data_IF_567295847002
#
_entry.id   IF_567295847002
#
_cell.length_a   1.000
_cell.length_b   1.000
_cell.length_c   1.000
_cell.angle_alpha   90.00
_cell.angle_beta   90.00
_cell.angle_gamma   90.00
#
_symmetry.space_group_name_H-M   'P 1'
#
loop_
_entity.id
_entity.type
_entity.pdbx_description
1 polymer ?
#
# COMPACT_ATOMS: atom_id res chain seq x y z
N UNK A 1 -4.16 9.47 7.33
CA UNK A 1 -3.54 8.24 6.45
C UNK A 1 -4.75 7.19 6.36
N UNK A 2 -5.37 6.88 7.77
CA UNK A 2 -6.09 5.83 7.88
C UNK A 2 -7.47 5.94 7.34
N UNK A 3 -7.61 7.21 7.40
CA UNK A 3 -9.68 7.62 6.41
C UNK A 3 -9.13 6.56 4.73
N UNK A 4 -7.95 7.55 4.29
CA UNK A 4 -7.34 7.74 3.35
C UNK A 4 -7.24 6.69 2.57
N UNK A 5 -6.59 5.47 3.79
CA UNK A 5 -6.65 4.15 2.93
C UNK A 5 -7.15 3.09 3.01
N UNK A 6 -8.43 3.42 4.04
CA UNK A 6 -9.63 2.50 3.71
C UNK A 6 -10.28 3.01 2.39
N UNK A 7 -10.82 4.11 2.19
CA UNK A 7 -10.78 4.76 0.70
C UNK A 7 -10.09 4.18 -0.34
N UNK A 8 -9.28 4.16 -0.20
CA UNK A 8 -8.18 3.58 -1.86
C UNK A 8 -8.46 2.24 -1.40
N UNK A 9 -8.63 1.08 -0.61
CA UNK A 9 -8.82 0.19 -0.24
C UNK A 9 -10.30 -0.54 -0.89
N UNK A 10 -11.13 0.21 -0.97
CA UNK A 10 -12.51 0.56 -1.08
C UNK A 10 -12.74 0.36 -2.72
N UNK A 11 -12.27 1.35 -3.42
CA UNK A 11 -11.23 1.69 -4.84
C UNK A 11 -10.57 0.47 -5.39
N UNK A 12 -9.63 -0.05 -4.98
CA UNK A 12 -8.77 -1.04 -5.21
C UNK A 12 -10.21 -2.42 -5.30
N UNK A 13 -10.55 -2.32 -4.63
CA UNK A 13 -11.85 -3.81 -4.30
C UNK A 13 -12.50 -3.61 -5.53
N UNK A 14 -13.44 -2.50 -5.78
CA UNK A 14 -14.15 -1.78 -6.80
C UNK A 14 -13.68 -2.22 -8.18
N UNK A 15 -12.55 -1.89 -7.85
CA UNK A 15 -11.83 -1.83 -9.51
C UNK A 15 -11.39 -3.03 -10.15
N UNK A 16 -10.87 -4.36 -9.33
CA UNK A 16 -10.82 -5.34 -8.93
C UNK A 16 -11.49 -6.31 -9.67
N UNK A 17 -12.92 -6.23 -8.82
CA UNK A 17 -14.20 -6.46 -9.15
C UNK A 17 -14.94 -6.11 -10.45
N UNK A 18 -14.58 -4.75 -10.68
CA UNK A 18 -15.29 -4.73 -12.14
C UNK A 18 -14.33 -4.73 -13.38
N UNK A 19 -12.97 -6.00 -13.52
CA UNK A 19 -12.15 -6.23 -14.48
C UNK A 19 -12.30 -7.78 -14.20
N UNK A 20 -13.25 -8.32 -12.98
CA UNK A 20 -13.62 -9.34 -13.65
C UNK A 20 -12.99 -10.80 -12.50
N UNK A 21 -11.90 -9.85 -11.34
CA UNK A 21 -11.43 -10.59 -9.93
C UNK A 21 -12.29 -10.74 -8.66
N UNK A 22 -11.98 -11.65 -8.44
CA UNK A 22 -12.25 -12.02 -6.81
C UNK A 22 -11.81 -11.06 -5.46
N UNK A 23 -12.17 -10.41 -4.95
CA UNK A 23 -11.14 -9.56 -3.79
C UNK A 23 -11.13 -10.67 -2.55
N UNK A 24 -9.95 -11.01 -1.94
CA UNK A 24 -9.92 -11.69 -1.06
C UNK A 24 -10.56 -10.92 0.54
N UNK A 25 -11.42 -11.75 1.44
CA UNK A 25 -12.31 -11.03 2.31
C UNK A 25 -11.30 -11.45 3.23
N UNK A 26 -10.88 -12.59 3.47
CA UNK A 26 -10.60 -13.14 4.68
C UNK A 26 -9.01 -12.28 5.12
N UNK A 27 -9.05 -12.09 5.64
CA UNK A 27 -7.68 -11.31 6.18
C UNK A 27 -6.86 -12.04 7.70
N UNK A 28 -5.74 -12.39 7.78
CA UNK A 28 -5.43 -13.09 8.85
C UNK A 28 -5.64 -12.40 10.06
N UNK A 29 -5.51 -12.61 11.35
CA UNK A 29 -5.33 -11.71 12.47
C UNK A 29 -4.29 -10.72 12.66
N UNK A 30 -4.24 -9.73 12.96
CA UNK A 30 -2.81 -8.86 13.19
C UNK A 30 -3.08 -9.22 14.52
N UNK A 31 -1.03 -9.27 14.69
CA UNK A 31 -0.70 -9.30 16.21
C UNK A 31 -0.05 -8.12 16.38
N UNK A 32 -0.91 -7.52 17.36
CA UNK A 32 -0.17 -6.20 17.56
C UNK A 32 0.79 -6.70 18.85
N UNK A 33 1.92 -5.39 18.64
CA UNK A 33 3.28 -5.26 19.59
C UNK A 33 2.90 -4.25 20.40
N UNK A 34 3.18 -4.82 21.51
CA UNK A 34 3.27 -3.71 22.60
C UNK A 34 4.22 -3.42 22.46
N UNK A 35 5.73 -3.04 22.19
CA UNK A 35 6.45 -2.49 22.46
C UNK A 35 6.38 -1.38 21.23
N UNK A 36 6.73 -0.06 21.48
CA UNK A 36 6.55 0.94 20.26
C UNK A 36 7.59 0.98 19.12
N UNK A 37 8.94 0.55 19.58
CA UNK A 37 9.65 0.73 18.58
C UNK A 37 9.82 -0.42 17.53
N UNK A 38 9.15 -1.70 18.00
CA UNK A 38 8.75 -3.02 17.35
C UNK A 38 7.78 -2.69 16.67
N UNK A 39 6.50 -1.87 17.05
CA UNK A 39 5.34 -1.99 16.42
C UNK A 39 5.64 -0.77 15.67
N UNK A 40 6.53 0.18 15.25
CA UNK A 40 6.95 1.06 14.32
C UNK A 40 7.32 0.59 13.21
N UNK A 41 8.38 -0.53 13.70
CA UNK A 41 9.25 -1.00 12.47
C UNK A 41 8.28 -2.36 11.89
N UNK A 42 7.26 -2.86 12.59
CA UNK A 42 6.41 -3.58 11.89
C UNK A 42 5.80 -3.37 11.28
N UNK A 43 5.01 -1.70 11.40
CA UNK A 43 4.21 -1.16 10.61
C UNK A 43 4.93 -0.51 9.17
N UNK A 44 6.31 -0.41 9.64
CA UNK A 44 7.22 0.47 8.17
C UNK A 44 7.06 -0.88 7.73
N UNK A 45 7.77 -2.56 8.03
CA UNK A 45 7.65 -3.10 7.39
C UNK A 45 6.37 -3.57 6.16
N UNK A 46 5.35 -3.65 7.23
CA UNK A 46 3.53 -3.53 6.49
C UNK A 46 3.71 -2.68 5.20
N UNK A 47 4.34 -1.23 5.24
CA UNK A 47 4.07 -0.50 4.06
C UNK A 47 5.28 -0.77 3.06
N UNK A 48 6.03 -0.90 3.51
CA UNK A 48 7.09 -1.55 2.30
C UNK A 48 6.70 -2.48 1.31
N UNK A 49 6.31 -3.46 2.17
CA UNK A 49 5.31 -4.78 1.45
C UNK A 49 3.95 -4.32 0.38
N UNK A 50 3.50 -3.76 1.33
CA UNK A 50 2.62 -2.86 0.02
C UNK A 50 2.59 -2.18 -0.76
N UNK A 51 3.67 -1.27 -1.08
CA UNK A 51 4.33 -0.97 -2.08
C UNK A 51 4.82 -1.62 -2.73
N UNK A 52 5.63 -3.06 -2.56
CA UNK A 52 6.38 -3.43 -3.62
C UNK A 52 5.04 -4.59 -4.57
N UNK A 53 3.81 -4.77 -3.24
CA UNK A 53 2.88 -5.63 -3.97
C UNK A 53 2.13 -4.96 -4.71
N UNK A 54 1.82 -3.24 -4.83
CA UNK A 54 1.17 -2.64 -5.26
C UNK A 54 1.54 -2.28 -6.86
N UNK A 55 3.03 -1.85 -6.84
CA UNK A 55 3.96 -1.57 -7.94
C UNK A 55 4.08 -3.14 -9.17
N UNK A 56 4.15 -4.74 -8.39
CA UNK A 56 4.12 -5.45 -8.72
C UNK A 56 3.05 -5.74 -9.86
N UNK A 57 1.97 -4.78 -9.51
CA UNK A 57 1.34 -5.27 -10.65
C UNK A 57 1.16 -4.29 -11.65
N UNK A 58 1.40 -3.07 -12.02
CA UNK A 58 1.53 -2.17 -12.96
C UNK A 58 2.81 -2.83 -14.25
N UNK A 59 3.48 -3.50 -13.70
CA UNK A 59 4.34 -4.13 -15.23
C UNK A 59 2.87 -4.85 -16.26
N UNK A 60 1.72 -5.38 -15.52
CA UNK A 60 0.74 -6.14 -15.97
C UNK A 60 -0.33 -5.24 -15.89
N UNK A 61 -0.98 -4.28 -15.64
CA UNK A 61 -1.42 -3.41 -16.55
C UNK A 61 -1.10 -2.86 -17.95
N UNK A 62 -1.67 -3.36 -19.03
CA UNK A 62 -1.12 -2.92 -20.67
C UNK A 62 -1.20 -1.35 -20.67
N UNK A 63 -1.04 -1.13 -22.00
CA UNK A 63 -1.03 0.40 -22.88
C UNK A 63 -2.55 0.59 -23.36
N UNK A 64 -3.74 -0.18 -22.93
CA UNK A 64 -5.06 0.01 -22.85
C UNK A 64 -5.36 1.50 -22.36
N UNK A 65 -6.42 2.22 -22.47
CA UNK A 65 -6.72 3.08 -22.07
C UNK A 65 -7.57 2.85 -20.52
N UNK A 66 -8.08 1.78 -20.69
CA UNK A 66 -8.40 0.99 -19.13
C UNK A 66 -7.39 0.68 -18.29
N UNK A 67 -6.61 0.06 -18.89
CA UNK A 67 -5.34 -0.15 -18.07
C UNK A 67 -4.25 1.19 -17.82
N UNK A 68 -4.25 2.00 -18.34
CA UNK A 68 -3.45 3.48 -17.69
C UNK A 68 -4.64 3.90 -16.22
N UNK A 69 -5.83 3.80 -16.66
CA UNK A 69 -6.41 4.47 -15.53
C UNK A 69 -6.51 3.44 -14.15
N UNK A 70 -6.05 1.87 -14.32
CA UNK A 70 -5.46 1.35 -13.48
C UNK A 70 -3.88 1.60 -12.63
N UNK A 71 -3.29 1.85 -13.71
CA UNK A 71 -2.01 2.37 -13.34
C UNK A 71 -1.85 3.80 -12.26
N UNK A 72 -2.54 4.50 -13.12
CA UNK A 72 -2.62 5.94 -12.24
C UNK A 72 -3.04 5.66 -11.04
N UNK A 73 -4.43 5.03 -11.33
CA UNK A 73 -4.80 4.60 -9.43
C UNK A 73 -3.91 3.99 -8.69
N UNK A 74 -3.29 2.92 -9.24
CA UNK A 74 -1.64 2.17 -8.18
C UNK A 74 -0.84 3.54 -8.20
N UNK A 75 -0.49 4.34 -8.87
CA UNK A 75 0.49 5.38 -8.39
C UNK A 75 0.34 6.36 -7.31
N UNK A 76 -0.98 6.93 -7.72
CA UNK A 76 -1.75 7.41 -6.57
C UNK A 76 -1.47 6.73 -5.01
N UNK A 77 -2.31 5.72 -5.00
CA UNK A 77 -1.84 4.78 -3.90
C UNK A 77 -0.52 4.20 -3.35
N UNK A 78 0.41 4.21 -4.08
CA UNK A 78 1.80 3.91 -4.27
C UNK A 78 2.41 5.26 -3.45
N UNK A 79 2.35 6.77 -3.89
CA UNK A 79 2.83 7.85 -3.76
C UNK A 79 2.25 8.33 -2.13
N UNK A 80 0.86 7.99 -1.90
CA UNK A 80 -0.04 8.31 -0.27
C UNK A 80 0.76 7.30 0.35
N UNK A 81 0.79 6.05 0.53
CA UNK A 81 1.81 4.80 0.93
C UNK A 81 3.05 5.39 1.48
N UNK A 82 3.91 5.82 0.17
CA UNK A 82 5.64 6.28 0.82
C UNK A 82 5.25 7.79 1.24
N UNK A 83 4.54 8.39 1.36
CA UNK A 83 4.51 9.77 2.44
C UNK A 83 4.28 8.95 3.66
N UNK A 84 3.68 7.70 4.21
CA UNK A 84 3.47 7.05 5.05
C UNK A 84 5.01 6.39 5.18
N UNK A 85 5.57 5.98 4.65
CA UNK A 85 6.57 5.27 4.90
C UNK A 85 7.72 5.90 5.40
N UNK A 86 7.74 7.27 4.57
CA UNK A 86 8.68 8.29 4.90
C UNK A 86 8.50 9.09 6.05
N UNK A 87 7.12 9.17 6.69
CA UNK A 87 7.03 9.44 8.04
C UNK A 87 6.96 8.45 8.94
N UNK A 88 7.12 7.44 9.04
CA UNK A 88 7.48 6.12 9.99
C UNK A 88 8.59 5.96 9.56
N UNK A 89 9.66 6.53 8.69
CA UNK A 89 11.04 5.92 8.99
C UNK A 89 11.84 7.04 9.79
N UNK A 90 11.12 8.31 9.68
CA UNK A 90 11.74 9.62 11.13
C UNK A 90 10.90 9.16 12.48
N UNK A 91 9.73 8.32 12.44
CA UNK A 91 9.48 8.23 13.73
C UNK A 91 10.26 7.35 14.17
N UNK A 92 10.82 6.00 13.74
CA UNK A 92 11.31 5.17 14.12
C UNK A 92 13.05 5.08 14.21
N UNK A 93 13.41 6.85 13.98
CA UNK A 93 14.80 6.99 13.97
C UNK A 93 16.02 5.76 13.21
N UNK A 94 15.40 5.92 11.80
CA UNK A 94 15.94 4.90 10.89
C UNK A 94 17.31 5.94 10.05
N UNK A 95 18.60 5.62 9.72
CA UNK A 95 19.46 6.40 8.65
C UNK A 95 18.55 6.84 7.34
N UNK A 96 18.61 7.97 7.26
CA UNK A 96 17.99 8.27 5.61
C UNK A 96 17.97 6.97 4.71
N UNK A 97 16.89 6.57 4.04
CA UNK A 97 17.81 6.09 2.85
C UNK A 97 17.99 6.47 1.82
N UNK A 98 18.15 7.81 1.35
CA UNK A 98 18.26 9.10 0.29
C UNK A 98 19.81 9.52 0.44
N UNK A 99 20.44 9.12 2.12
CA UNK A 99 21.69 9.83 2.19
C UNK A 99 22.53 8.80 1.72
#
# INVERSE_FOLDING_TARGET
FVQAELEDTYKLIEKLSALGGTPILLTPAIQVQSDTAKALNDLLEHERKAVAALHGVIPHSGQEPRSEALEHLLEHVIMRKQQQIDYLWHAAEHEDPLD
#
